data_IF_417060501121
#
_entry.id   IF_417060501121
#
_cell.length_a   1.000
_cell.length_b   1.000
_cell.length_c   1.000
_cell.angle_alpha   90.00
_cell.angle_beta   90.00
_cell.angle_gamma   90.00
#
_symmetry.space_group_name_H-M   'P 1'
#
loop_
_entity.id
_entity.type
_entity.pdbx_description
1 polymer ?
#
# COMPACT_ATOMS: atom_id res chain seq x y z
N UNK A 1 -10.33 12.69 30.76
CA UNK A 1 -9.20 12.98 29.83
C UNK A 1 -8.47 11.98 30.24
N UNK A 2 -7.16 11.11 29.50
CA UNK A 2 -6.03 10.66 30.22
C UNK A 2 -5.21 11.80 29.64
N UNK A 3 -3.68 11.67 30.57
CA UNK A 3 -3.08 12.61 30.72
C UNK A 3 -2.03 12.47 28.95
N UNK A 4 -2.43 11.97 28.55
CA UNK A 4 -1.83 11.04 26.92
C UNK A 4 -2.86 11.84 25.58
N UNK A 5 -3.77 11.54 26.44
CA UNK A 5 -4.84 12.13 25.10
C UNK A 5 -4.94 14.02 25.31
N UNK A 6 -4.85 14.32 26.43
CA UNK A 6 -4.72 16.07 26.21
C UNK A 6 -3.05 16.51 25.63
N UNK A 7 -1.94 16.16 25.78
CA UNK A 7 -0.61 16.00 25.39
C UNK A 7 -0.98 15.67 23.92
N UNK A 8 -1.66 14.96 23.47
CA UNK A 8 -1.63 14.44 22.04
C UNK A 8 -2.72 15.57 21.19
N UNK A 9 -3.31 16.41 21.82
CA UNK A 9 -4.30 16.79 21.39
C UNK A 9 -3.48 18.29 21.28
N UNK A 10 -3.30 18.81 21.98
CA UNK A 10 -2.61 19.96 22.30
C UNK A 10 -0.95 19.93 21.26
N UNK A 11 -0.28 19.02 21.34
CA UNK A 11 0.61 19.18 20.17
C UNK A 11 0.08 18.90 18.70
N UNK A 12 -1.13 18.65 18.05
CA UNK A 12 -1.69 18.73 16.98
C UNK A 12 -2.21 19.91 16.40
N UNK A 13 -2.81 21.01 17.64
CA UNK A 13 -3.45 22.16 17.94
C UNK A 13 -2.27 23.19 17.40
N UNK A 14 -1.14 23.10 18.14
CA UNK A 14 0.00 23.68 17.60
C UNK A 14 0.45 23.83 16.50
N UNK A 15 1.08 22.50 16.01
CA UNK A 15 1.14 21.86 14.67
C UNK A 15 0.18 22.86 13.30
N UNK A 16 -1.06 22.72 13.39
CA UNK A 16 -1.89 23.22 12.69
C UNK A 16 -2.21 24.24 12.91
N UNK A 17 -2.61 25.09 14.21
CA UNK A 17 -2.43 26.52 14.25
C UNK A 17 -1.13 27.51 14.18
N UNK A 18 -0.10 26.84 13.90
CA UNK A 18 1.08 27.19 13.14
C UNK A 18 1.57 27.10 11.87
N UNK A 19 0.56 26.42 11.05
CA UNK A 19 0.48 25.86 9.88
C UNK A 19 1.79 25.40 9.15
N UNK A 20 2.44 24.71 10.24
CA UNK A 20 3.75 23.31 10.09
C UNK A 20 2.81 22.64 9.69
N UNK A 21 1.34 21.91 9.83
CA UNK A 21 0.78 20.64 8.90
C UNK A 21 -0.65 21.35 9.18
N UNK A 22 -1.27 20.67 8.10
CA UNK A 22 -2.61 21.34 7.33
C UNK A 22 -3.36 20.06 8.03
N UNK A 23 -3.53 19.14 8.10
CA UNK A 23 -4.44 18.23 8.75
C UNK A 23 -4.01 17.19 9.31
N UNK A 24 -4.31 16.78 10.84
CA UNK A 24 -3.77 15.71 11.76
C UNK A 24 -4.71 14.87 11.83
N UNK A 25 -4.83 13.37 11.84
CA UNK A 25 -5.03 12.49 13.11
C UNK A 25 -4.26 11.43 13.66
N UNK A 26 -4.37 11.26 14.66
CA UNK A 26 -3.56 10.64 15.40
C UNK A 26 -4.46 9.42 16.41
N UNK A 27 -4.62 8.16 16.11
CA UNK A 27 -4.72 6.90 17.03
C UNK A 27 -3.83 6.60 17.58
N UNK A 28 -4.16 5.94 19.33
CA UNK A 28 -3.13 5.48 20.18
C UNK A 28 -3.57 4.45 20.83
N UNK A 29 -3.51 2.70 20.68
CA UNK A 29 -3.74 2.21 21.82
C UNK A 29 -2.78 1.89 23.07
N UNK A 30 -3.26 1.12 23.87
CA UNK A 30 -2.31 0.91 25.13
C UNK A 30 -3.02 -0.60 25.69
N UNK A 31 -2.29 -1.60 25.67
CA UNK A 31 -3.20 -2.56 25.94
C UNK A 31 -4.12 -3.00 25.38
N UNK A 32 -4.84 -2.63 23.80
CA UNK A 32 -6.24 -2.98 23.34
C UNK A 32 -7.39 -1.69 23.75
N UNK A 33 -6.78 -0.73 24.41
CA UNK A 33 -7.93 0.22 24.83
C UNK A 33 -7.39 1.39 24.02
N UNK A 34 -8.18 2.01 23.69
CA UNK A 34 -7.92 3.13 23.04
C UNK A 34 -7.56 4.34 24.01
N UNK A 35 -6.33 5.22 23.96
CA UNK A 35 -5.78 6.29 24.84
C UNK A 35 -5.54 7.51 24.21
N UNK A 36 -5.70 7.48 22.85
CA UNK A 36 -5.40 8.81 22.45
C UNK A 36 -6.44 8.72 21.13
N UNK A 37 -7.26 9.57 20.77
CA UNK A 37 -7.84 9.71 19.60
C UNK A 37 -8.04 11.52 19.58
N UNK A 38 -7.30 11.57 18.41
CA UNK A 38 -7.36 13.43 18.19
C UNK A 38 -7.05 13.24 16.85
N UNK A 39 -7.68 14.59 16.69
CA UNK A 39 -7.70 15.42 15.24
C UNK A 39 -7.45 17.22 15.13
N UNK A 40 -7.20 17.66 14.60
CA UNK A 40 -6.57 18.99 14.20
C UNK A 40 -6.58 19.27 12.50
N UNK A 41 -6.99 20.69 12.51
CA UNK A 41 -6.77 20.94 11.09
C UNK A 41 -7.66 20.95 10.01
N UNK A 42 -7.37 21.29 8.91
CA UNK A 42 -8.02 21.72 7.56
C UNK A 42 -8.03 20.17 6.83
N UNK A 43 -9.04 19.33 6.31
CA UNK A 43 -9.15 18.14 5.38
C UNK A 43 -8.89 18.52 3.91
N UNK A 44 -9.69 19.46 3.83
CA UNK A 44 -9.50 20.87 2.41
C UNK A 44 -9.71 22.06 2.75
N UNK A 45 -8.38 22.67 1.90
CA UNK A 45 -8.57 23.81 2.04
C UNK A 45 -9.38 25.08 1.00
N UNK A 46 -9.88 24.55 0.47
CA UNK A 46 -10.66 25.14 -1.11
C UNK A 46 -11.75 25.10 -0.48
N UNK A 47 -12.63 24.70 0.56
CA UNK A 47 -13.86 24.71 1.27
C UNK A 47 -14.06 24.64 2.93
N UNK A 48 -13.18 24.83 3.31
CA UNK A 48 -12.64 25.25 4.39
C UNK A 48 -12.91 24.01 5.52
N UNK A 49 -13.75 22.17 4.99
CA UNK A 49 -13.63 21.39 5.77
C UNK A 49 -12.79 21.16 6.46
N UNK A 50 -13.07 20.89 7.75
CA UNK A 50 -12.22 20.37 9.37
C UNK A 50 -11.81 18.77 8.71
N UNK A 51 -10.62 18.72 9.46
CA UNK A 51 -10.78 17.07 9.99
C UNK A 51 -11.59 16.87 11.17
N UNK A 52 -12.07 15.64 10.95
CA UNK A 52 -13.03 15.02 12.19
C UNK A 52 -12.25 13.52 12.15
N UNK A 53 -12.95 12.89 13.29
CA UNK A 53 -12.58 11.19 13.32
C UNK A 53 -12.97 9.99 12.23
N UNK A 54 -14.22 10.88 11.06
CA UNK A 54 -14.15 9.99 10.05
C UNK A 54 -13.10 10.67 8.77
N UNK A 55 -12.58 12.05 8.81
CA UNK A 55 -11.54 11.93 8.02
C UNK A 55 -10.57 11.02 7.25
N UNK A 56 -10.74 10.52 5.86
CA UNK A 56 -9.81 9.66 5.33
C UNK A 56 -8.37 9.99 4.93
N UNK A 57 -7.11 9.29 5.47
CA UNK A 57 -5.89 10.16 4.38
C UNK A 57 -5.61 9.17 3.64
N UNK A 58 -5.05 9.72 2.45
CA UNK A 58 -4.47 8.98 1.49
C UNK A 58 -2.94 8.45 2.30
N UNK A 59 -2.73 6.86 2.53
CA UNK A 59 -1.47 6.63 3.33
C UNK A 59 -0.24 6.67 2.23
N UNK A 60 -0.65 5.99 1.36
CA UNK A 60 0.59 6.58 0.08
C UNK A 60 1.15 4.49 0.46
N UNK A 61 2.49 4.65 0.93
CA UNK A 61 3.22 3.54 0.51
C UNK A 61 2.96 2.64 2.08
N UNK A 62 2.34 2.96 2.53
CA UNK A 62 1.77 2.35 4.14
C UNK A 62 1.05 1.11 4.04
N UNK A 63 0.61 1.38 2.16
CA UNK A 63 -0.44 0.77 1.84
C UNK A 63 0.48 -0.95 1.42
N UNK A 64 1.40 -1.07 1.42
CA UNK A 64 2.10 -1.90 1.05
C UNK A 64 2.34 -2.73 2.09
N UNK A 65 2.33 -2.24 3.36
CA UNK A 65 2.15 -2.87 4.48
C UNK A 65 0.51 -4.42 4.59
N UNK A 66 -0.17 -3.03 4.10
CA UNK A 66 -1.86 -4.03 4.47
C UNK A 66 -1.23 -5.02 3.02
N UNK A 67 -0.86 -4.78 1.83
CA UNK A 67 -0.90 -5.42 0.54
C UNK A 67 -0.01 -6.74 1.05
N UNK A 68 1.38 -6.91 1.85
CA UNK A 68 2.02 -7.96 2.24
C UNK A 68 1.03 -8.97 3.69
N UNK A 69 0.59 -7.97 4.22
CA UNK A 69 -0.83 -8.88 5.29
C UNK A 69 -1.71 -9.57 4.42
N UNK A 70 -1.64 -9.41 3.26
CA UNK A 70 -2.43 -10.18 2.28
C UNK A 70 -1.56 -11.63 1.64
N UNK A 71 -0.35 -11.05 1.39
CA UNK A 71 0.18 -12.13 0.97
C UNK A 71 0.44 -13.16 2.30
N UNK A 72 0.65 -12.60 3.76
CA UNK A 72 0.83 -13.27 4.69
C UNK A 72 -0.60 -13.89 5.11
N UNK A 73 -1.49 -13.90 4.68
CA UNK A 73 -2.77 -14.46 4.64
C UNK A 73 -2.94 -15.79 3.57
N UNK A 74 -2.43 -15.54 2.46
CA UNK A 74 -2.13 -16.53 1.68
C UNK A 74 -1.35 -17.80 1.96
N UNK A 75 -0.10 -16.98 2.59
CA UNK A 75 0.93 -17.84 3.19
C UNK A 75 0.53 -19.00 4.12
N UNK A 76 -0.49 -18.52 5.36
CA UNK A 76 -0.72 -18.85 6.41
C UNK A 76 -2.01 -20.27 5.52
N UNK A 77 -2.51 -19.96 4.46
CA UNK A 77 -3.29 -20.89 3.96
C UNK A 77 -2.75 -22.17 2.86
N UNK A 78 -1.27 -21.56 2.97
CA UNK A 78 -0.41 -22.69 2.04
C UNK A 78 -0.62 -22.57 0.44
N UNK A 79 -1.20 -21.71 0.36
CA UNK A 79 -1.70 -21.16 -1.35
C UNK A 79 -0.70 -20.54 -1.69
N UNK A 80 -0.01 -19.85 -0.92
CA UNK A 80 1.63 -18.95 -1.31
C UNK A 80 2.58 -19.43 -0.66
N UNK A 81 3.84 -19.64 -1.15
CA UNK A 81 5.35 -19.80 -0.22
C UNK A 81 6.09 -18.53 -0.62
N UNK A 82 7.08 -17.96 0.32
CA UNK A 82 7.55 -16.74 0.30
C UNK A 82 9.02 -17.40 -0.66
N UNK A 83 9.63 -18.45 -0.84
CA UNK A 83 10.51 -18.84 -1.23
C UNK A 83 10.68 -19.41 -2.73
N UNK A 84 9.34 -19.49 -3.03
CA UNK A 84 9.13 -19.94 -4.71
C UNK A 84 9.35 -19.12 -5.29
N UNK A 85 9.57 -19.35 -7.00
CA UNK A 85 9.88 -18.28 -7.58
C UNK A 85 8.32 -17.65 -8.20
N UNK A 86 8.36 -16.19 -8.01
CA UNK A 86 7.55 -15.70 -8.74
C UNK A 86 6.88 -16.45 -10.34
N UNK A 87 7.59 -16.79 -11.20
CA UNK A 87 7.19 -17.61 -12.00
C UNK A 87 6.59 -18.51 -11.77
N UNK A 88 6.56 -19.51 -10.52
CA UNK A 88 5.56 -20.50 -10.21
C UNK A 88 4.31 -19.76 -10.29
N UNK A 89 3.98 -18.67 -9.77
CA UNK A 89 3.00 -17.96 -10.03
C UNK A 89 2.09 -17.19 -11.29
N UNK A 90 3.62 -16.86 -11.73
CA UNK A 90 2.98 -15.87 -12.74
C UNK A 90 4.19 -16.02 -13.87
N UNK A 91 4.17 -17.14 -14.94
CA UNK A 91 5.46 -18.07 -15.72
C UNK A 91 5.75 -16.72 -16.52
N UNK A 92 5.07 -16.31 -16.72
CA UNK A 92 5.16 -15.14 -18.03
C UNK A 92 6.07 -13.88 -17.28
N UNK A 93 6.22 -13.78 -16.11
CA UNK A 93 7.45 -12.87 -15.53
C UNK A 93 8.90 -13.43 -15.96
N UNK A 94 8.51 -14.41 -16.21
CA UNK A 94 10.35 -14.97 -16.47
C UNK A 94 10.55 -15.50 -18.22
N UNK A 95 9.77 -13.93 -18.65
CA UNK A 95 10.20 -14.20 -20.40
C UNK A 95 11.12 -13.13 -20.65
N UNK A 96 11.24 -12.71 -21.76
CA UNK A 96 12.07 -11.63 -22.44
C UNK A 96 13.74 -11.93 -22.25
N UNK A 97 14.52 -10.76 -22.29
CA UNK A 97 16.24 -10.77 -22.88
C UNK A 97 16.72 -11.46 -20.79
N UNK A 98 15.89 -11.42 -19.73
CA UNK A 98 16.63 -11.56 -18.23
C UNK A 98 15.38 -12.88 -18.14
N UNK A 99 15.03 -13.75 -18.38
CA UNK A 99 14.40 -14.79 -18.31
C UNK A 99 14.87 -15.64 -16.96
N UNK A 100 16.20 -16.13 -17.99
CA UNK A 100 17.15 -17.23 -16.83
C UNK A 100 17.05 -16.13 -15.27
N UNK A 101 17.33 -15.13 -15.41
CA UNK A 101 17.33 -14.30 -13.90
C UNK A 101 15.95 -14.40 -13.38
N UNK A 102 15.00 -13.82 -14.01
CA UNK A 102 13.85 -13.37 -13.22
C UNK A 102 13.06 -14.94 -13.16
N UNK A 103 13.61 -16.26 -13.35
CA UNK A 103 13.27 -17.15 -13.10
C UNK A 103 13.45 -17.49 -11.82
N UNK A 104 14.43 -16.89 -11.19
CA UNK A 104 14.76 -16.66 -9.60
C UNK A 104 14.45 -16.38 -8.76
N UNK A 105 13.87 -15.22 -9.12
CA UNK A 105 13.48 -13.91 -8.53
C UNK A 105 12.15 -14.65 -7.54
N UNK A 106 12.49 -15.01 -6.25
CA UNK A 106 11.33 -15.71 -5.17
C UNK A 106 10.47 -14.17 -4.72
N UNK A 107 9.36 -14.29 -4.15
CA UNK A 107 8.26 -13.91 -3.78
C UNK A 107 8.68 -12.47 -2.84
N UNK A 108 9.63 -13.41 -1.68
CA UNK A 108 10.56 -13.01 -0.31
C UNK A 108 11.06 -11.61 -1.01
N UNK A 109 11.91 -12.24 -2.25
CA UNK A 109 12.78 -10.94 -2.38
C UNK A 109 11.97 -9.98 -3.49
N UNK A 110 11.29 -9.46 -3.96
CA UNK A 110 9.97 -8.88 -4.15
C UNK A 110 9.26 -8.02 -2.44
N UNK A 111 8.71 -8.71 -1.92
CA UNK A 111 8.17 -7.95 -0.39
C UNK A 111 9.65 -7.12 0.03
N UNK A 112 11.15 -7.99 -0.01
CA UNK A 112 12.04 -6.76 0.82
C UNK A 112 13.08 -5.92 0.13
N UNK A 113 11.92 -5.47 -1.38
CA UNK A 113 12.90 -4.82 -2.44
C UNK A 113 13.92 -5.01 -2.66
N UNK A 114 14.29 -6.17 -3.35
CA UNK A 114 15.73 -6.93 -3.54
C UNK A 114 15.40 -7.85 -4.71
N UNK A 115 14.24 -7.81 -5.36
CA UNK A 115 14.26 -8.35 -6.87
C UNK A 115 14.76 -7.34 -7.96
N UNK A 116 15.26 -6.25 -8.04
CA UNK A 116 15.98 -5.54 -9.05
C UNK A 116 15.69 -4.38 -9.67
N UNK A 117 13.61 -4.63 -9.70
CA UNK A 117 12.80 -4.38 -10.89
C UNK A 117 12.39 -2.68 -10.23
N UNK A 118 13.23 -1.70 -9.47
CA UNK A 118 12.62 -0.53 -8.71
C UNK A 118 12.04 0.34 -10.15
N UNK A 119 12.47 0.03 -11.31
CA UNK A 119 12.65 1.38 -12.09
C UNK A 119 11.16 1.27 -12.86
N UNK A 120 10.70 2.27 -13.79
CA UNK A 120 9.23 2.50 -14.83
C UNK A 120 10.04 1.96 -15.98
N UNK A 121 8.78 2.07 -16.89
CA UNK A 121 8.58 1.98 -18.79
C UNK A 121 9.26 3.53 -18.52
N UNK A 122 10.61 3.55 -19.81
CA UNK A 122 10.75 5.07 -20.33
C UNK A 122 9.76 6.00 -20.70
N UNK A 123 9.40 7.38 -19.61
CA UNK A 123 8.39 8.29 -20.68
C UNK A 123 6.84 7.80 -20.25
N UNK A 124 7.25 7.00 -19.17
CA UNK A 124 5.38 6.06 -18.35
C UNK A 124 4.78 7.56 -17.76
N UNK A 125 3.44 7.72 -18.69
CA UNK A 125 2.37 8.86 -17.92
C UNK A 125 2.01 8.51 -16.95
N UNK A 126 1.15 9.31 -15.59
CA UNK A 126 0.20 8.52 -14.35
C UNK A 126 -0.98 7.91 -15.17
N UNK A 127 -1.33 7.97 -16.37
CA UNK A 127 -2.40 6.97 -16.98
C UNK A 127 -1.65 5.75 -17.45
N UNK A 128 -0.86 5.21 -17.74
CA UNK A 128 0.03 4.78 -17.71
C UNK A 128 0.65 3.99 -16.66
N UNK A 129 0.47 4.32 -15.78
CA UNK A 129 1.38 4.02 -14.15
C UNK A 129 -0.15 3.30 -13.50
N UNK A 130 -1.34 3.52 -13.90
CA UNK A 130 -2.73 3.15 -13.69
C UNK A 130 -3.46 2.36 -14.71
N UNK A 131 -2.22 1.61 -15.55
CA UNK A 131 -2.94 0.84 -16.54
C UNK A 131 -2.32 -0.75 -16.29
N UNK A 132 -2.89 -1.70 -15.46
CA UNK A 132 -2.24 -3.20 -14.74
C UNK A 132 -1.57 -3.73 -15.61
N UNK A 133 -2.79 -3.88 -16.92
CA UNK A 133 -1.98 -5.08 -18.13
C UNK A 133 -0.52 -4.24 -18.72
N UNK A 134 -0.59 -3.03 -19.10
CA UNK A 134 0.34 -2.21 -19.58
C UNK A 134 1.66 -2.21 -18.58
N UNK A 135 1.42 -2.79 -17.64
CA UNK A 135 2.75 -2.41 -16.49
C UNK A 135 2.81 -3.75 -17.08
N UNK A 136 2.35 -5.28 -16.50
CA UNK A 136 2.20 -5.91 -15.88
C UNK A 136 2.82 -6.46 -17.68
N UNK A 137 2.26 -5.96 -18.73
CA UNK A 137 3.76 -6.46 -19.96
C UNK A 137 4.67 -6.10 -20.07
N UNK A 138 5.57 -4.76 -19.66
CA UNK A 138 6.73 -4.21 -19.45
C UNK A 138 6.95 -4.80 -18.13
N UNK A 139 6.74 -5.18 -17.25
CA UNK A 139 7.53 -6.27 -16.10
C UNK A 139 7.92 -7.67 -16.72
N UNK A 140 7.03 -8.10 -17.38
CA UNK A 140 7.59 -9.52 -18.83
C UNK A 140 8.89 -9.28 -19.26
N UNK A 141 8.55 -7.94 -20.07
CA UNK A 141 10.17 -7.53 -20.39
C UNK A 141 10.93 -6.78 -19.81
N UNK A 142 11.27 -6.72 -18.35
CA UNK A 142 11.78 -5.66 -17.72
C UNK A 142 13.30 -6.28 -17.36
N UNK A 143 14.18 -5.79 -17.33
CA UNK A 143 15.63 -6.36 -16.97
C UNK A 143 15.78 -6.10 -14.99
N UNK A 144 16.23 -7.12 -14.28
CA UNK A 144 16.83 -6.27 -13.24
C UNK A 144 18.05 -5.61 -13.21
N UNK A 145 18.08 -4.87 -12.70
CA UNK A 145 19.27 -3.57 -12.47
C UNK A 145 20.76 -4.58 -11.83
N UNK A 146 20.12 -5.21 -10.64
CA UNK A 146 20.88 -6.07 -10.12
C UNK A 146 20.61 -7.22 -9.97
N UNK A 147 21.25 -8.02 -9.49
CA UNK A 147 21.36 -10.03 -9.31
C UNK A 147 20.08 -9.73 -8.23
N UNK A 148 19.00 -10.69 -8.17
CA UNK A 148 18.17 -10.74 -7.57
C UNK A 148 18.71 -11.07 -6.07
N UNK A 149 18.34 -10.00 -4.78
CA UNK A 149 19.06 -10.45 -3.46
C UNK A 149 20.30 -10.01 -3.23
N UNK A 150 20.84 -9.48 -4.07
CA UNK A 150 22.36 -9.10 -4.07
C UNK A 150 22.03 -7.43 -3.01
N UNK A 151 20.85 -6.64 -3.64
CA UNK A 151 21.09 -5.21 -3.17
C UNK A 151 19.74 -4.85 -2.60
N UNK A 152 19.40 -3.83 -2.18
CA UNK A 152 18.12 -3.48 -1.64
C UNK A 152 17.68 -2.12 -2.32
N UNK A 153 16.64 -1.74 -3.29
CA UNK A 153 16.42 -0.53 -3.58
C UNK A 153 15.03 -1.04 -3.92
N UNK A 154 14.09 0.78 -3.47
CA UNK A 154 12.90 0.66 -2.95
C UNK A 154 11.90 0.36 -4.28
N UNK A 155 11.23 -0.32 -4.60
CA UNK A 155 10.02 -0.50 -5.59
C UNK A 155 9.03 0.14 -5.22
N UNK A 156 9.41 1.90 -5.64
CA UNK A 156 8.16 2.19 -5.30
C UNK A 156 6.61 2.01 -5.68
N UNK A 157 6.59 1.44 -7.07
CA UNK A 157 5.12 1.25 -7.69
C UNK A 157 5.01 -0.24 -8.41
N UNK A 158 6.31 -0.42 -8.56
CA UNK A 158 6.51 -2.11 -9.25
C UNK A 158 6.70 -3.25 -7.96
N UNK A 159 6.48 -3.13 -6.82
CA UNK A 159 5.88 -3.76 -5.82
C UNK A 159 4.51 -3.83 -5.66
N UNK A 160 3.37 -2.96 -5.99
CA UNK A 160 2.41 -3.01 -6.00
C UNK A 160 1.94 -4.16 -7.27
N UNK A 161 2.41 -3.80 -8.55
CA UNK A 161 2.54 -4.10 -9.93
C UNK A 161 2.84 -5.96 -9.81
N UNK A 162 3.76 -6.00 -9.45
CA UNK A 162 4.20 -7.41 -9.02
C UNK A 162 3.63 -8.52 -7.72
N UNK A 163 3.61 -7.90 -6.66
CA UNK A 163 3.02 -8.35 -5.57
C UNK A 163 1.24 -8.24 -5.77
N UNK A 164 0.69 -7.69 -6.26
CA UNK A 164 -0.41 -7.38 -6.86
C UNK A 164 -1.07 -8.30 -7.96
N UNK A 165 -0.12 -9.22 -9.13
CA UNK A 165 -0.52 -9.60 -10.33
C UNK A 165 -0.17 -11.07 -9.46
N UNK A 166 0.75 -11.73 -8.23
CA UNK A 166 0.98 -12.88 -7.64
C UNK A 166 -0.29 -13.14 -6.65
N UNK A 167 -0.75 -11.94 -6.23
CA UNK A 167 -1.89 -12.21 -5.50
C UNK A 167 -3.41 -12.62 -6.09
N UNK A 168 -3.45 -11.92 -7.26
CA UNK A 168 -4.89 -12.18 -8.40
C UNK A 168 -4.60 -13.72 -9.08
N UNK A 169 -3.05 -13.83 -9.27
CA UNK A 169 -3.47 -15.31 -9.92
C UNK A 169 -3.51 -16.46 -8.64
N UNK A 170 -2.94 -16.32 -7.65
CA UNK A 170 -3.49 -17.47 -6.30
C UNK A 170 -4.58 -17.61 -6.02
N UNK A 171 -5.16 -15.91 -5.99
CA UNK A 171 -6.11 -16.13 -5.32
C UNK A 171 -7.84 -15.91 -6.32
N UNK A 172 -7.39 -14.86 -7.25
CA UNK A 172 -8.47 -14.88 -8.35
C UNK A 172 -9.15 -13.43 -7.73
N UNK A 173 -8.97 -12.69 -6.88
CA UNK A 173 -9.49 -11.58 -6.02
C UNK A 173 -8.27 -10.10 -6.77
N UNK A 174 -8.54 -9.05 -6.46
CA UNK A 174 -7.61 -7.58 -6.25
C UNK A 174 -7.47 -7.86 -4.77
N UNK A 175 -6.24 -7.37 -4.39
CA UNK A 175 -5.98 -6.88 -3.32
C UNK A 175 -7.06 -6.26 -2.37
N UNK A 176 -6.93 -4.90 -3.34
CA UNK A 176 -8.46 -4.26 -2.50
C UNK A 176 -9.30 -4.99 -1.87
N UNK A 177 -10.22 -6.30 -2.53
CA UNK A 177 -11.18 -6.97 -2.58
C UNK A 177 -10.78 -8.01 -1.25
N UNK A 178 -9.55 -8.50 -1.69
CA UNK A 178 -9.20 -9.25 0.12
C UNK A 178 -9.21 -8.77 1.35
N UNK A 179 -8.83 -7.12 0.93
CA UNK A 179 -8.87 -6.53 2.32
C UNK A 179 -9.94 -5.92 2.54
N UNK A 180 -10.84 -5.70 1.65
CA UNK A 180 -12.56 -5.41 2.13
C UNK A 180 -12.90 -6.64 2.65
N UNK A 181 -13.06 -8.23 2.39
CA UNK A 181 -13.86 -9.10 2.75
C UNK A 181 -12.69 -9.39 3.80
N UNK A 182 -11.56 -9.63 4.05
CA UNK A 182 -11.04 -10.68 4.78
C UNK A 182 -10.22 -9.71 6.30
N UNK A 183 -10.18 -8.10 5.87
CA UNK A 183 -9.20 -7.79 7.27
C UNK A 183 -10.04 -6.39 7.37
N UNK A 184 -10.52 -5.25 6.44
CA UNK A 184 -11.83 -4.47 6.83
C UNK A 184 -13.24 -4.94 7.29
N UNK A 185 -13.74 -5.97 7.08
CA UNK A 185 -14.75 -6.57 7.82
C UNK A 185 -15.03 -7.26 8.84
N UNK A 186 -14.05 -8.00 9.14
CA UNK A 186 -13.80 -8.74 9.81
C UNK A 186 -13.76 -7.94 11.59
N UNK A 187 -12.51 -6.96 11.16
CA UNK A 187 -12.15 -5.94 11.91
C UNK A 187 -13.35 -4.42 12.04
N UNK A 188 -14.53 -4.41 11.54
CA UNK A 188 -15.29 -3.47 11.86
C UNK A 188 -15.20 -2.13 11.27
N UNK A 189 -13.67 -1.95 10.15
CA UNK A 189 -13.58 -0.73 9.70
C UNK A 189 -14.01 -0.91 8.66
N UNK A 190 -14.73 -1.41 7.79
CA UNK A 190 -15.15 -1.17 6.16
C UNK A 190 -15.48 0.01 5.42
N UNK A 191 -15.48 1.03 6.06
CA UNK A 191 -15.94 2.12 5.85
C UNK A 191 -14.46 3.06 6.50
N UNK A 192 -13.45 2.71 6.64
CA UNK A 192 -12.45 3.42 7.15
C UNK A 192 -10.97 2.57 6.61
N UNK A 193 -11.29 1.54 5.94
CA UNK A 193 -10.18 0.78 5.18
C UNK A 193 -10.03 0.71 4.03
N UNK A 194 -9.52 1.24 3.17
CA UNK A 194 -9.96 1.12 1.11
C UNK A 194 -8.28 0.63 0.50
N UNK A 195 -8.25 0.00 -0.33
CA UNK A 195 -7.43 0.31 -1.40
C UNK A 195 -8.18 -0.24 -2.51
N UNK A 196 -8.38 1.18 -3.25
CA UNK A 196 -8.81 1.54 -4.79
C UNK A 196 -10.07 1.66 -3.99
N UNK A 197 -10.05 3.04 -3.75
CA UNK A 197 -11.91 3.79 -2.41
C UNK A 197 -13.02 4.10 -3.68
N UNK A 198 -14.55 3.75 -3.56
CA UNK A 198 -15.19 4.21 -4.09
C UNK A 198 -15.58 5.56 -4.41
N UNK A 199 -15.63 6.26 -5.46
CA UNK A 199 -15.81 7.42 -5.60
C UNK A 199 -17.04 8.23 -4.99
N UNK A 200 -18.14 7.46 -3.93
CA UNK A 200 -18.67 8.09 -2.53
C UNK A 200 -17.90 8.19 -1.45
N UNK A 201 -16.98 7.58 -0.93
CA UNK A 201 -16.46 8.31 -0.17
C UNK A 201 -15.10 9.11 -0.29
N UNK A 202 -15.38 9.82 -1.42
CA UNK A 202 -14.13 10.95 -1.83
C UNK A 202 -14.17 12.16 -0.88
N UNK A 203 -15.66 12.31 -0.68
CA UNK A 203 -16.23 13.43 0.02
C UNK A 203 -15.27 13.82 1.79
N UNK A 204 -14.99 12.18 2.05
CA UNK A 204 -13.95 11.95 3.21
C UNK A 204 -12.69 12.22 3.31
N UNK A 205 -12.31 12.15 2.07
CA UNK A 205 -11.04 12.29 1.79
C UNK A 205 -9.96 13.57 1.85
N UNK A 206 -9.06 13.85 2.96
CA UNK A 206 -8.43 14.68 3.19
C UNK A 206 -7.73 15.29 1.95
N UNK A 207 -7.74 16.42 1.18
CA UNK A 207 -6.84 16.68 -0.04
C UNK A 207 -5.95 16.71 0.27
N UNK A 208 -4.73 16.44 -0.23
CA UNK A 208 -3.15 16.18 -0.67
C UNK A 208 -3.11 17.60 -1.33
N UNK A 209 -2.45 18.81 -0.62
CA UNK A 209 -1.47 19.86 -1.48
C UNK A 209 -0.31 19.40 -1.88
#
# INVERSE_FOLDING_TARGET
MSNAQARAQAVIDDLTERGIERGLQVAAYLNGELVVDAWSGLADAETGRMVNGDTLFVTFSCTKGITATVVHLLAERGTLDYDLPIAHYWPEFASGPAAAVKATITVRQALCHTAGLPHLPPGITRDGLLDTDRMRVWLEQAEPLWAPGALSGYHAVTFGNIIGEIIRRVDGRTVGRIVAEEIARPLGVSDSLFIGARRDVFRRVARHE
#
